data_IF_095930190971
#
_entry.id   IF_095930190971
#
_cell.length_a   1.000
_cell.length_b   1.000
_cell.length_c   1.000
_cell.angle_alpha   90.00
_cell.angle_beta   90.00
_cell.angle_gamma   90.00
#
_symmetry.space_group_name_H-M   'P 1'
#
loop_
_entity.id
_entity.type
_entity.pdbx_description
1 polymer ?
#
# COMPACT_ATOMS: atom_id res chain seq x y z
N UNK A 1 25.73 -17.25 10.05
CA UNK A 1 26.75 -18.48 10.75
C UNK A 1 27.00 -18.69 9.28
N UNK A 2 28.33 -19.28 9.06
CA UNK A 2 28.74 -19.64 7.90
C UNK A 2 29.65 -20.52 7.85
N UNK A 3 29.82 -21.48 8.98
CA UNK A 3 29.53 -23.27 8.66
C UNK A 3 28.57 -23.62 9.94
N UNK A 4 28.31 -24.75 10.06
CA UNK A 4 27.43 -26.06 10.86
C UNK A 4 28.17 -26.36 11.99
N UNK A 5 29.21 -26.24 11.68
CA UNK A 5 30.23 -26.56 13.40
C UNK A 5 29.78 -25.18 14.36
N UNK A 6 29.33 -24.21 13.68
CA UNK A 6 29.21 -22.89 14.73
C UNK A 6 27.69 -23.29 15.80
N UNK A 7 26.61 -24.05 14.74
CA UNK A 7 25.75 -24.76 15.93
C UNK A 7 26.05 -25.31 17.19
N UNK A 8 27.28 -26.21 17.01
CA UNK A 8 27.33 -26.88 18.45
C UNK A 8 28.39 -25.74 19.42
N UNK A 9 28.95 -24.29 19.31
CA UNK A 9 29.02 -23.33 20.07
C UNK A 9 28.61 -23.05 21.57
N UNK A 10 29.34 -23.39 22.63
CA UNK A 10 28.73 -23.23 23.60
C UNK A 10 28.39 -21.89 24.22
N UNK A 11 28.49 -20.59 23.91
CA UNK A 11 28.30 -19.61 24.45
C UNK A 11 27.76 -18.85 22.93
N UNK A 12 26.87 -17.76 23.17
CA UNK A 12 26.70 -16.45 23.18
C UNK A 12 27.91 -15.87 22.25
N UNK A 13 28.10 -15.25 20.91
CA UNK A 13 28.97 -14.96 20.25
C UNK A 13 28.88 -13.56 20.92
N UNK A 14 29.82 -12.98 20.94
CA UNK A 14 30.58 -11.31 21.51
C UNK A 14 29.81 -10.17 20.14
N UNK A 15 29.20 -9.09 21.03
CA UNK A 15 28.58 -8.15 20.46
C UNK A 15 29.15 -7.84 19.58
N UNK A 16 30.36 -7.58 18.63
CA UNK A 16 31.68 -7.40 17.76
C UNK A 16 31.28 -8.58 16.40
N UNK A 17 30.34 -9.75 16.76
CA UNK A 17 30.54 -10.83 15.66
C UNK A 17 28.87 -10.18 14.73
N UNK A 18 28.13 -9.74 15.59
CA UNK A 18 26.71 -9.16 15.17
C UNK A 18 26.78 -7.57 14.56
N UNK A 19 27.24 -7.80 13.03
CA UNK A 19 27.33 -6.42 12.07
C UNK A 19 26.64 -6.97 11.21
N UNK A 20 25.58 -5.62 10.93
CA UNK A 20 24.78 -6.11 9.61
C UNK A 20 24.90 -5.08 8.51
N UNK A 21 25.11 -5.80 7.06
CA UNK A 21 25.28 -5.53 5.75
C UNK A 21 25.03 -5.13 5.47
N UNK A 22 23.31 -5.20 6.01
CA UNK A 22 22.24 -4.22 5.78
C UNK A 22 22.00 -2.80 5.77
N UNK A 23 22.16 -2.52 6.87
CA UNK A 23 22.07 -1.62 7.47
C UNK A 23 23.66 -1.12 7.73
N UNK A 24 24.63 -1.50 7.43
CA UNK A 24 26.02 -1.16 7.68
C UNK A 24 26.66 -0.39 9.06
N UNK A 25 25.70 -1.09 9.92
CA UNK A 25 25.75 -0.83 11.93
C UNK A 25 25.65 -2.08 12.37
N UNK A 26 26.83 -1.57 13.51
CA UNK A 26 26.89 -3.24 14.87
C UNK A 26 25.48 -3.03 15.37
N UNK A 27 25.13 -4.21 15.53
CA UNK A 27 23.73 -4.49 16.48
C UNK A 27 24.53 -3.67 17.79
N UNK A 28 22.29 -2.94 18.21
CA UNK A 28 22.57 -1.77 19.42
C UNK A 28 23.24 -2.35 20.79
N UNK A 29 22.89 -1.54 21.46
CA UNK A 29 23.18 -2.49 23.15
C UNK A 29 21.72 -2.88 23.01
N UNK A 30 20.54 -2.56 23.26
CA UNK A 30 19.50 -2.94 23.47
C UNK A 30 18.83 -4.19 22.54
N UNK A 31 19.26 -4.36 21.27
CA UNK A 31 19.11 -5.26 21.06
C UNK A 31 20.15 -6.62 21.20
N UNK A 32 21.42 -6.39 21.85
CA UNK A 32 22.24 -7.71 21.99
C UNK A 32 22.24 -7.65 23.64
N UNK A 33 21.85 -6.80 24.62
CA UNK A 33 21.03 -7.51 25.66
C UNK A 33 19.74 -7.78 25.74
N UNK A 34 18.60 -7.99 24.88
CA UNK A 34 17.94 -9.12 24.47
C UNK A 34 18.58 -10.36 23.71
N UNK A 35 19.45 -10.81 23.37
CA UNK A 35 19.97 -11.35 22.89
C UNK A 35 20.46 -12.16 24.46
N UNK A 36 21.52 -11.60 24.77
CA UNK A 36 21.86 -12.26 26.37
C UNK A 36 20.62 -12.53 26.97
N UNK A 37 19.67 -11.99 27.17
CA UNK A 37 18.51 -12.30 28.22
C UNK A 37 17.41 -13.44 27.79
N UNK A 38 17.03 -13.27 26.50
CA UNK A 38 17.07 -14.57 25.72
C UNK A 38 17.44 -16.26 26.29
N UNK A 39 19.39 -15.38 26.12
CA UNK A 39 19.99 -16.62 26.05
C UNK A 39 20.00 -17.45 27.62
N UNK A 40 19.93 -16.60 28.62
CA UNK A 40 19.53 -17.20 30.10
C UNK A 40 18.15 -17.80 30.50
N UNK A 41 17.44 -16.75 30.68
CA UNK A 41 16.08 -17.57 30.32
C UNK A 41 15.42 -18.34 30.09
N UNK A 42 16.00 -18.52 28.68
CA UNK A 42 15.98 -20.12 28.42
C UNK A 42 16.88 -21.04 28.87
N UNK A 43 17.89 -20.88 29.56
CA UNK A 43 18.94 -21.77 29.60
C UNK A 43 19.89 -22.48 28.80
N UNK A 44 19.89 -21.67 27.54
CA UNK A 44 20.61 -22.17 25.86
C UNK A 44 22.12 -22.51 26.74
N UNK A 45 22.52 -23.74 26.08
CA UNK A 45 23.39 -24.34 25.69
C UNK A 45 24.27 -23.87 24.79
N UNK A 46 23.76 -23.78 23.20
CA UNK A 46 24.34 -23.76 22.34
C UNK A 46 23.82 -23.10 21.30
N UNK A 47 24.38 -22.42 20.53
CA UNK A 47 24.30 -21.86 18.73
C UNK A 47 22.85 -22.35 18.68
N UNK A 48 22.42 -23.97 18.09
CA UNK A 48 21.74 -24.79 17.71
C UNK A 48 20.52 -24.93 18.63
N UNK A 49 20.54 -24.61 20.30
CA UNK A 49 19.36 -24.47 20.68
C UNK A 49 18.56 -22.96 20.81
N UNK A 50 19.25 -21.87 20.47
CA UNK A 50 19.23 -20.31 20.87
C UNK A 50 18.50 -20.38 18.57
N UNK A 51 19.11 -21.04 18.14
CA UNK A 51 18.27 -20.81 16.29
C UNK A 51 17.27 -21.54 16.31
N UNK A 52 17.25 -22.75 17.12
CA UNK A 52 15.76 -23.81 17.12
C UNK A 52 14.71 -22.72 17.73
N UNK A 53 14.94 -22.40 18.90
CA UNK A 53 14.12 -22.01 19.47
C UNK A 53 13.48 -20.04 18.65
N UNK A 54 14.72 -19.79 18.14
CA UNK A 54 14.16 -18.22 17.24
C UNK A 54 13.68 -18.81 16.19
N UNK A 55 13.87 -19.74 15.54
CA UNK A 55 12.63 -20.38 13.84
C UNK A 55 11.14 -21.05 14.63
N UNK A 56 11.54 -21.84 16.15
CA UNK A 56 10.19 -22.41 16.42
C UNK A 56 9.21 -21.49 16.81
N UNK A 57 9.83 -20.43 17.43
CA UNK A 57 8.93 -18.78 17.95
C UNK A 57 8.57 -18.63 16.39
N UNK A 58 9.09 -18.04 15.61
CA UNK A 58 8.73 -17.63 14.21
C UNK A 58 7.46 -18.77 13.56
N UNK A 59 7.74 -19.85 13.09
CA UNK A 59 6.71 -20.77 12.83
C UNK A 59 5.84 -20.85 13.71
N UNK A 60 5.38 -21.01 15.12
CA UNK A 60 4.45 -20.58 15.82
C UNK A 60 3.42 -19.39 15.86
N UNK A 61 4.57 -18.48 16.09
CA UNK A 61 3.65 -17.02 15.78
C UNK A 61 2.78 -16.76 14.64
N UNK A 62 3.61 -17.15 13.28
CA UNK A 62 2.79 -17.04 11.66
C UNK A 62 1.75 -18.14 11.82
N UNK A 63 1.92 -19.81 12.33
CA UNK A 63 0.65 -20.24 12.85
C UNK A 63 -0.60 -19.76 13.78
N UNK A 64 -0.32 -19.16 14.42
CA UNK A 64 -1.28 -18.53 15.18
C UNK A 64 -1.99 -17.53 14.17
N UNK A 65 -1.31 -16.80 14.10
CA UNK A 65 -1.73 -15.92 13.06
C UNK A 65 -2.64 -16.28 12.08
N UNK A 66 -1.93 -16.76 11.08
CA UNK A 66 -2.90 -17.66 9.84
C UNK A 66 -4.04 -18.13 10.13
N UNK A 67 -3.84 -19.41 11.28
CA UNK A 67 -5.22 -19.68 11.98
C UNK A 67 -6.08 -19.55 12.20
N UNK A 68 -5.72 -17.96 13.20
CA UNK A 68 -7.09 -16.88 13.01
C UNK A 68 -7.16 -16.17 12.20
N UNK A 69 -6.51 -15.73 10.90
CA UNK A 69 -6.63 -15.48 9.40
C UNK A 69 -7.74 -16.45 9.21
N UNK A 70 -7.40 -17.19 8.33
CA UNK A 70 -8.32 -18.47 7.74
C UNK A 70 -9.62 -18.34 8.58
N UNK A 71 -9.55 -19.26 10.12
CA UNK A 71 -11.00 -18.76 10.61
C UNK A 71 -11.71 -17.79 10.72
N UNK A 72 -11.37 -16.91 10.40
CA UNK A 72 -12.04 -15.04 10.33
C UNK A 72 -12.50 -15.26 9.04
N UNK A 73 -11.56 -15.63 7.84
CA UNK A 73 -12.41 -15.81 6.23
C UNK A 73 -13.19 -16.09 6.35
N UNK A 74 -13.30 -17.19 6.93
CA UNK A 74 -14.14 -18.60 6.74
C UNK A 74 -15.71 -18.49 7.63
N UNK A 75 -15.69 -17.55 8.56
CA UNK A 75 -16.70 -16.77 9.18
C UNK A 75 -17.14 -15.76 8.47
N UNK A 76 -16.70 -15.00 7.80
CA UNK A 76 -17.18 -13.43 7.33
C UNK A 76 -17.35 -13.68 5.98
N UNK A 77 -16.35 -14.13 5.23
CA UNK A 77 -16.39 -14.24 3.90
C UNK A 77 -17.11 -15.90 3.30
N UNK A 78 -16.74 -16.62 4.21
CA UNK A 78 -17.16 -18.47 3.57
C UNK A 78 -16.13 -18.84 2.76
N UNK A 79 -14.97 -18.08 2.62
CA UNK A 79 -13.79 -18.76 1.59
C UNK A 79 -12.89 -19.44 2.77
N UNK A 80 -12.22 -20.00 2.50
CA UNK A 80 -10.47 -20.79 3.33
C UNK A 80 -9.78 -19.94 2.09
N UNK A 81 -8.67 -19.22 2.73
CA UNK A 81 -7.52 -18.12 2.38
C UNK A 81 -6.69 -19.32 1.47
N UNK A 82 -6.50 -21.09 2.60
CA UNK A 82 -5.41 -21.58 1.31
C UNK A 82 -5.85 -22.22 0.20
N UNK A 83 -7.79 -22.02 -0.28
CA UNK A 83 -7.41 -21.81 -1.96
C UNK A 83 -7.35 -20.54 -2.85
N UNK A 84 -6.55 -19.66 -2.04
CA UNK A 84 -6.27 -18.63 -2.72
C UNK A 84 -4.08 -18.03 -3.01
N UNK A 85 -4.22 -18.16 -4.21
CA UNK A 85 -2.67 -17.90 -4.22
C UNK A 85 -2.40 -16.42 -3.60
N UNK A 86 -3.14 -15.47 -3.28
CA UNK A 86 -2.75 -14.22 -2.78
C UNK A 86 -4.10 -13.92 -1.79
N UNK A 87 -4.11 -12.88 -1.12
CA UNK A 87 -4.46 -12.27 -0.54
C UNK A 87 -5.86 -11.21 -1.40
N UNK A 88 -4.96 -10.87 -2.26
CA UNK A 88 -5.88 -10.14 -3.39
C UNK A 88 -6.68 -10.81 -3.82
N UNK A 89 -6.63 -12.21 -4.72
CA UNK A 89 -6.92 -13.21 -4.85
C UNK A 89 -8.70 -13.38 -4.27
N UNK A 90 -7.97 -13.65 -2.50
CA UNK A 90 -9.16 -14.05 -1.78
C UNK A 90 -10.45 -12.74 -1.37
N UNK A 91 -9.89 -11.44 -1.41
CA UNK A 91 -10.84 -10.50 -1.96
C UNK A 91 -11.58 -9.89 -2.82
N UNK A 92 -10.50 -10.59 -4.04
CA UNK A 92 -11.51 -10.54 -4.89
C UNK A 92 -13.21 -11.63 -5.16
N UNK A 93 -12.48 -12.93 -4.33
CA UNK A 93 -13.36 -13.95 -4.78
C UNK A 93 -14.59 -13.59 -3.58
N UNK A 94 -14.00 -12.85 -2.74
CA UNK A 94 -14.79 -12.29 -1.34
C UNK A 94 -16.26 -11.25 -1.79
N UNK A 95 -15.65 -10.68 -2.58
CA UNK A 95 -16.57 -9.60 -3.28
C UNK A 95 -17.15 -9.86 -4.41
N UNK A 96 -16.61 -10.84 -5.03
CA UNK A 96 -17.65 -11.74 -6.40
C UNK A 96 -19.19 -12.52 -5.41
N UNK A 97 -18.23 -12.85 -4.08
CA UNK A 97 -19.34 -14.15 -3.11
C UNK A 97 -20.66 -12.90 -2.32
N UNK A 98 -20.13 -11.97 -2.04
CA UNK A 98 -21.29 -10.99 -0.81
C UNK A 98 -21.54 -10.17 -1.85
N UNK A 99 -21.19 -9.59 -2.79
CA UNK A 99 -21.98 -8.79 -3.78
C UNK A 99 -22.79 -9.56 -4.64
N UNK A 100 -22.26 -10.77 -5.11
CA UNK A 100 -23.80 -11.43 -6.25
C UNK A 100 -23.17 -10.82 -7.80
N UNK A 101 -22.75 -9.88 -7.42
CA UNK A 101 -22.38 -9.04 -8.72
C UNK A 101 -22.01 -10.02 -10.20
N UNK A 102 -22.55 -9.98 -11.81
CA UNK A 102 -22.03 -10.57 -12.53
C UNK A 102 -21.49 -9.55 -13.02
N UNK A 103 -19.86 -9.92 -13.43
CA UNK A 103 -18.76 -9.18 -14.57
C UNK A 103 -19.19 -9.47 -15.66
N UNK A 104 -19.76 -8.72 -16.91
CA UNK A 104 -19.24 -9.22 -18.07
C UNK A 104 -17.54 -8.76 -18.23
N UNK A 105 -16.88 -9.81 -19.24
CA UNK A 105 -16.09 -9.74 -19.46
C UNK A 105 -15.86 -9.21 -21.20
N UNK A 106 -15.09 -8.09 -21.12
CA UNK A 106 -14.87 -7.54 -22.52
C UNK A 106 -14.43 -8.85 -23.61
N UNK A 107 -15.03 -8.95 -24.55
CA UNK A 107 -14.66 -9.71 -25.99
C UNK A 107 -14.03 -9.21 -26.67
N UNK A 108 -13.50 -7.44 -26.51
CA UNK A 108 -12.79 -6.85 -27.67
C UNK A 108 -11.88 -6.29 -27.08
N UNK A 109 -10.81 -6.12 -28.09
CA UNK A 109 -9.60 -6.56 -27.32
C UNK A 109 -9.27 -5.21 -27.71
N UNK A 110 -10.24 -4.79 -28.77
CA UNK A 110 -9.48 -3.08 -28.59
C UNK A 110 -10.25 -1.93 -27.12
N UNK A 111 -11.58 -2.52 -27.08
CA UNK A 111 -12.14 -2.27 -25.92
C UNK A 111 -11.29 -2.32 -24.55
N UNK A 112 -10.77 -3.77 -24.44
CA UNK A 112 -9.86 -3.91 -23.47
C UNK A 112 -8.38 -2.91 -23.86
N UNK A 113 -8.21 -3.04 -24.57
CA UNK A 113 -6.96 -1.74 -24.53
C UNK A 113 -7.21 -0.43 -24.49
N UNK A 114 -8.23 -0.28 -24.64
CA UNK A 114 -8.87 1.18 -24.17
C UNK A 114 -8.43 1.40 -22.97
N UNK A 115 -9.64 0.61 -22.33
CA UNK A 115 -9.73 1.01 -20.47
C UNK A 115 -8.43 0.89 -20.12
N UNK A 116 -7.50 -0.43 -20.59
CA UNK A 116 -6.27 -0.65 -19.86
C UNK A 116 -4.96 0.57 -20.36
N UNK A 117 -5.01 1.13 -21.40
CA UNK A 117 -4.68 2.50 -21.41
C UNK A 117 -5.16 3.85 -20.76
N UNK A 118 -6.33 3.65 -20.02
CA UNK A 118 -7.07 4.58 -19.02
C UNK A 118 -6.84 4.59 -17.95
N UNK A 119 -5.88 3.30 -17.28
CA UNK A 119 -5.79 2.98 -16.03
C UNK A 119 -4.70 4.06 -15.42
N UNK A 120 -4.94 4.29 -14.42
CA UNK A 120 -4.31 5.58 -13.92
C UNK A 120 -3.74 5.15 -11.69
N UNK A 121 -2.70 4.99 -11.50
CA UNK A 121 -2.48 5.19 -9.85
C UNK A 121 -3.34 6.36 -9.31
N UNK A 122 -2.99 6.31 -8.10
CA UNK A 122 -3.29 7.40 -7.43
C UNK A 122 -2.33 8.68 -7.53
N UNK A 123 -3.21 9.75 -7.51
CA UNK A 123 -2.47 11.16 -7.84
C UNK A 123 -0.85 11.67 -6.62
N UNK A 124 -0.10 11.97 -7.39
CA UNK A 124 1.26 12.09 -6.18
C UNK A 124 1.46 13.71 -6.86
N UNK A 125 1.38 14.57 -5.97
CA UNK A 125 1.87 15.80 -6.76
C UNK A 125 2.48 16.55 -5.48
N UNK A 126 3.47 17.18 -5.86
CA UNK A 126 4.23 18.16 -4.98
C UNK A 126 4.13 19.96 -5.69
N UNK A 127 2.76 20.34 -5.29
CA UNK A 127 2.52 21.90 -5.63
C UNK A 127 3.58 23.12 -4.91
N UNK A 128 4.29 22.61 -3.98
CA UNK A 128 5.36 23.55 -3.10
C UNK A 128 6.61 22.46 -2.51
N UNK A 129 7.61 22.91 -2.89
CA UNK A 129 8.77 21.94 -2.61
C UNK A 129 9.15 21.38 -1.28
N UNK A 130 8.78 23.03 -0.29
CA UNK A 130 9.38 22.86 0.99
C UNK A 130 8.78 23.96 1.99
N UNK A 131 7.98 23.69 3.01
CA UNK A 131 7.37 24.44 3.49
C UNK A 131 7.91 24.40 5.20
N UNK A 132 8.08 25.22 6.05
CA UNK A 132 8.24 24.96 7.16
C UNK A 132 6.95 25.72 7.99
N UNK A 133 6.69 24.97 9.01
CA UNK A 133 5.76 25.67 9.91
C UNK A 133 6.48 26.95 11.27
N UNK A 134 5.72 27.83 10.91
CA UNK A 134 6.00 28.53 12.22
C UNK A 134 4.69 28.74 13.60
N UNK A 135 4.66 28.03 14.29
CA UNK A 135 3.15 28.16 15.22
C UNK A 135 4.08 28.38 16.37
N UNK A 136 3.17 29.06 17.79
CA UNK A 136 3.66 28.61 19.10
C UNK A 136 3.84 27.40 19.68
N UNK A 137 3.11 26.39 19.24
CA UNK A 137 3.81 24.91 19.74
C UNK A 137 4.70 23.99 19.05
N UNK A 138 5.40 24.73 18.41
CA UNK A 138 6.93 24.40 18.18
C UNK A 138 8.57 25.23 19.01
N UNK A 139 9.34 24.18 19.30
CA UNK A 139 9.87 24.34 19.91
C UNK A 139 10.96 25.58 19.01
N UNK A 140 11.19 25.58 17.85
CA UNK A 140 11.50 26.80 16.89
C UNK A 140 10.75 27.68 16.65
N UNK A 141 9.97 27.96 17.33
CA UNK A 141 8.62 28.99 16.83
C UNK A 141 9.66 30.28 17.18
N UNK A 142 9.50 31.76 15.87
CA UNK A 142 9.76 32.65 16.28
C UNK A 142 8.94 33.59 16.36
N UNK A 143 8.42 34.64 16.85
CA UNK A 143 7.83 35.58 17.27
C UNK A 143 7.71 36.28 16.12
N UNK A 144 8.65 36.98 15.81
CA UNK A 144 8.87 37.88 14.46
C UNK A 144 8.92 37.30 13.31
N UNK A 145 8.29 36.12 13.22
CA UNK A 145 7.83 35.25 11.35
C UNK A 145 5.96 35.74 12.15
N UNK A 146 5.67 35.45 10.71
CA UNK A 146 3.98 35.02 10.37
C UNK A 146 4.18 33.64 10.42
N UNK A 147 2.63 34.12 11.84
CA UNK A 147 2.29 32.51 11.74
C UNK A 147 1.85 31.84 10.67
N UNK A 148 2.78 30.27 11.16
CA UNK A 148 2.04 29.40 9.67
C UNK A 148 2.01 27.90 9.70
N UNK A 149 0.70 27.38 9.76
CA UNK A 149 0.41 25.81 9.95
C UNK A 149 0.54 24.92 8.64
N UNK A 150 0.76 24.27 8.74
CA UNK A 150 1.32 23.10 8.12
C UNK A 150 -0.45 21.78 8.65
N UNK A 151 -1.47 21.23 7.47
CA UNK A 151 -2.71 20.46 7.95
C UNK A 151 -2.23 19.31 7.35
N UNK A 152 -2.41 18.27 7.78
CA UNK A 152 -2.54 17.09 7.37
C UNK A 152 -3.88 16.04 7.69
N UNK A 153 -4.26 15.75 5.98
CA UNK A 153 -5.47 15.46 5.79
C UNK A 153 -5.31 14.13 5.18
N UNK A 154 -5.97 12.81 5.67
CA UNK A 154 -6.00 11.58 4.98
C UNK A 154 -7.39 10.99 4.87
N UNK A 155 -7.32 10.57 4.13
CA UNK A 155 -8.95 10.03 3.61
C UNK A 155 -9.42 8.53 4.02
N UNK A 156 -10.22 8.64 5.23
CA UNK A 156 -10.00 7.15 5.76
C UNK A 156 -11.00 5.58 4.49
N UNK A 157 -9.95 5.05 3.86
CA UNK A 157 -10.58 3.96 3.21
C UNK A 157 -10.96 4.37 1.60
N UNK A 158 -10.35 5.64 1.35
CA UNK A 158 -10.79 6.02 0.06
C UNK A 158 -11.18 5.33 -1.29
N UNK A 159 -10.08 4.66 -1.68
CA UNK A 159 -10.73 3.43 -2.28
C UNK A 159 -11.94 2.69 -2.17
N UNK A 160 -12.12 2.07 -0.51
CA UNK A 160 -13.54 1.22 -0.58
C UNK A 160 -14.55 2.18 -0.66
N UNK A 161 -14.06 3.66 -0.30
CA UNK A 161 -15.70 4.65 -0.71
C UNK A 161 -15.61 4.88 -2.11
N UNK A 162 -14.63 4.77 -2.74
CA UNK A 162 -14.74 4.62 -4.17
C UNK A 162 -15.23 3.46 -4.75
N UNK A 163 -15.18 2.53 -4.22
CA UNK A 163 -15.40 0.91 -4.95
C UNK A 163 -16.96 0.97 -4.54
N UNK A 164 -17.11 2.00 -3.43
CA UNK A 164 -19.47 1.49 -2.85
C UNK A 164 -20.09 2.45 -4.23
N UNK A 165 -19.09 3.71 -4.73
CA UNK A 165 -20.01 4.58 -5.70
C UNK A 165 -20.56 3.62 -7.06
N UNK A 166 -21.71 4.10 -7.52
CA UNK A 166 -21.52 3.40 -9.17
C UNK A 166 -20.98 2.92 -9.77
N UNK A 167 -20.44 1.61 -10.45
CA UNK A 167 -19.51 1.44 -11.26
C UNK A 167 -19.73 0.35 -12.42
N UNK A 168 -19.33 0.54 -13.83
CA UNK A 168 -19.48 -0.37 -14.96
C UNK A 168 -19.05 -1.70 -14.42
N UNK A 169 -20.19 -2.77 -14.67
CA UNK A 169 -20.29 -3.77 -14.83
C UNK A 169 -20.65 -5.09 -15.80
N UNK A 170 -21.43 -4.15 -16.93
CA UNK A 170 -22.29 -5.29 -18.10
C UNK A 170 -22.63 -3.78 -18.90
N UNK A 171 -22.89 -4.78 -20.58
CA UNK A 171 -23.30 -3.80 -21.20
C UNK A 171 -22.51 -3.05 -21.85
N UNK A 172 -21.24 -3.23 -21.90
CA UNK A 172 -20.24 -2.60 -22.74
C UNK A 172 -20.35 -2.65 -24.28
N UNK A 173 -20.40 -1.32 -24.85
CA UNK A 173 -20.53 -1.11 -26.49
C UNK A 173 -19.65 -0.13 -26.96
N UNK A 174 -19.40 -0.01 -28.04
CA UNK A 174 -18.62 1.24 -29.22
C UNK A 174 -19.94 2.18 -29.45
N UNK A 175 -20.07 3.01 -29.12
CA UNK A 175 -21.10 4.00 -29.38
C UNK A 175 -20.29 4.99 -30.84
N UNK A 176 -21.23 5.05 -32.01
CA UNK A 176 -20.88 5.71 -33.21
C UNK A 176 -21.33 7.06 -33.24
N UNK A 177 -22.20 7.25 -32.65
CA UNK A 177 -22.65 8.92 -32.44
C UNK A 177 -21.95 9.65 -31.40
N UNK A 178 -21.77 11.30 -32.12
CA UNK A 178 -21.44 11.83 -30.88
C UNK A 178 -22.19 12.18 -29.77
N UNK A 179 -21.59 12.37 -28.69
CA UNK A 179 -22.29 12.29 -27.33
C UNK A 179 -22.08 13.69 -26.97
N UNK A 180 -22.92 14.43 -26.11
CA UNK A 180 -22.70 15.65 -25.67
C UNK A 180 -23.00 15.19 -23.95
N UNK A 181 -21.57 14.75 -23.94
CA UNK A 181 -21.31 14.29 -22.30
C UNK A 181 -21.94 15.59 -21.67
N UNK A 182 -21.87 16.62 -21.59
CA UNK A 182 -22.25 18.37 -20.90
C UNK A 182 -23.73 17.95 -20.37
N UNK A 183 -24.54 17.08 -21.25
CA UNK A 183 -26.06 17.32 -20.55
C UNK A 183 -26.48 15.51 -20.28
N UNK A 184 -25.10 15.16 -19.55
CA UNK A 184 -25.72 13.86 -19.33
C UNK A 184 -25.40 13.90 -17.84
N UNK A 185 -26.97 13.11 -17.22
CA UNK A 185 -27.07 13.28 -15.75
C UNK A 185 -26.03 12.40 -14.80
N UNK A 186 -25.66 13.12 -13.82
CA UNK A 186 -24.70 11.94 -13.00
C UNK A 186 -25.41 10.68 -12.09
N UNK A 187 -26.59 10.73 -11.95
CA UNK A 187 -27.49 9.77 -11.68
C UNK A 187 -28.19 8.96 -12.57
N UNK A 188 -27.55 9.12 -14.18
CA UNK A 188 -27.76 8.33 -14.76
C UNK A 188 -27.66 6.74 -14.48
N UNK A 189 -27.94 5.62 -15.38
CA UNK A 189 -27.84 4.29 -15.13
C UNK A 189 -26.56 3.82 -16.21
N UNK A 190 -26.41 4.47 -17.26
CA UNK A 190 -25.33 4.26 -18.41
C UNK A 190 -24.58 5.35 -18.06
N UNK A 191 -23.46 4.82 -18.24
CA UNK A 191 -22.00 5.38 -18.05
C UNK A 191 -21.14 5.65 -18.93
N UNK A 192 -20.37 6.46 -19.26
CA UNK A 192 -19.43 6.85 -20.67
C UNK A 192 -18.17 6.45 -20.60
N UNK A 193 -16.93 5.91 -20.81
CA UNK A 193 -15.60 6.14 -21.01
C UNK A 193 -15.39 6.88 -22.50
N UNK A 194 -14.63 8.02 -21.98
CA UNK A 194 -14.32 8.74 -23.36
C UNK A 194 -13.05 8.95 -23.29
N UNK A 195 -12.76 9.14 -24.84
CA UNK A 195 -11.14 9.84 -25.00
C UNK A 195 -11.25 11.11 -25.82
N UNK A 196 -10.76 12.13 -25.50
CA UNK A 196 -10.97 13.53 -25.43
C UNK A 196 -9.83 14.16 -25.94
N UNK A 197 -9.66 14.80 -26.77
CA UNK A 197 -8.81 16.19 -27.11
C UNK A 197 -9.17 17.44 -26.02
N UNK A 198 -8.04 18.05 -25.67
CA UNK A 198 -8.54 19.01 -24.37
C UNK A 198 -7.44 20.08 -24.43
N UNK A 199 -8.19 21.36 -24.82
CA UNK A 199 -7.24 22.40 -25.37
C UNK A 199 -7.21 23.19 -23.54
N UNK A 200 -6.14 23.11 -23.14
CA UNK A 200 -5.84 24.15 -21.75
C UNK A 200 -5.69 25.66 -21.91
N UNK A 201 -6.10 26.09 -21.74
CA UNK A 201 -5.95 27.90 -21.99
C UNK A 201 -4.50 28.50 -21.70
N UNK A 202 -3.91 29.18 -21.90
CA UNK A 202 -3.17 29.80 -21.84
C UNK A 202 -2.94 30.61 -20.10
N UNK A 203 -4.12 31.70 -20.35
CA UNK A 203 -3.68 32.23 -19.04
C UNK A 203 -3.59 32.09 -17.80
N UNK A 204 -4.34 30.54 -17.54
CA UNK A 204 -4.10 30.01 -16.17
C UNK A 204 -2.75 29.59 -15.98
N UNK A 205 -2.08 28.56 -17.26
CA UNK A 205 -0.77 28.51 -17.25
C UNK A 205 0.08 29.04 -16.45
N UNK A 206 0.37 29.89 -16.16
CA UNK A 206 1.25 30.95 -15.54
C UNK A 206 0.86 30.92 -13.86
N UNK A 207 -0.51 30.71 -13.90
CA UNK A 207 -0.81 30.67 -12.05
C UNK A 207 -0.67 29.17 -11.62
N UNK A 208 -0.65 28.46 -12.67
CA UNK A 208 -0.54 27.19 -11.89
C UNK A 208 1.05 26.50 -12.25
N UNK A 209 1.87 27.43 -12.79
CA UNK A 209 3.31 26.69 -13.31
C UNK A 209 4.00 26.91 -12.20
N UNK A 210 3.56 27.70 -11.14
CA UNK A 210 4.62 27.51 -9.81
C UNK A 210 4.39 26.09 -9.08
N UNK A 211 4.05 24.95 -10.02
CA UNK A 211 4.17 23.45 -9.58
C UNK A 211 4.77 23.47 -11.42
N UNK A 212 6.28 23.61 -11.34
CA UNK A 212 6.63 23.02 -12.95
C UNK A 212 6.74 21.64 -12.87
N UNK A 213 5.53 20.82 -13.48
CA UNK A 213 6.42 19.56 -14.30
C UNK A 213 5.20 19.59 -15.36
N UNK A 214 5.14 20.70 -16.27
CA UNK A 214 4.24 19.68 -17.49
C UNK A 214 5.08 20.63 -18.80
N UNK A 215 6.14 19.61 -19.68
CA UNK A 215 6.23 20.13 -20.74
C UNK A 215 5.29 19.97 -21.39
N UNK A 216 4.51 20.77 -21.96
CA UNK A 216 3.76 20.38 -23.35
C UNK A 216 4.91 20.63 -24.63
N UNK A 217 4.93 19.56 -24.79
CA UNK A 217 5.84 19.48 -25.70
C UNK A 217 4.64 19.62 -27.21
N UNK A 218 5.18 20.79 -28.28
CA UNK A 218 4.10 21.29 -28.99
C UNK A 218 4.97 20.23 -30.35
#
# INVERSE_FOLDING_TARGET
>A
MDTFQKFNEGYLPSKGAFFSSLTNEPVSDDDYAHCQNVWKSFNLKTLVEYHDLYVTSDVILLADVFQNFQQLCLNFYKLDPCHCYTVPGLAWQACLYMSRVKLELFTDLDMHLFVERGIRGGISMISHRFSLANNQYLDSYEENKPSKYILYLDANNLYGWALSQPLPTHGFEWITEPIDFMEISDESNIDYILEVDMDYPQNPHNLHNDSRNIKCDK
#
